data_IF_411229702149
#
_entry.id   IF_411229702149
#
_cell.length_a   1.000
_cell.length_b   1.000
_cell.length_c   1.000
_cell.angle_alpha   90.00
_cell.angle_beta   90.00
_cell.angle_gamma   90.00
#
_symmetry.space_group_name_H-M   'P 1'
#
loop_
_entity.id
_entity.type
_entity.pdbx_description
1 polymer ?
#
# COMPACT_ATOMS: atom_id res chain seq x y z
N UNK A 1 1.87 -7.98 1.37
CA UNK A 1 0.69 -9.25 1.94
C UNK A 1 1.21 -10.55 0.97
N UNK A 2 1.66 -10.16 -0.27
CA UNK A 2 2.70 -11.74 -0.56
C UNK A 2 3.24 -12.35 0.04
N UNK A 3 4.41 -11.98 0.79
CA UNK A 3 5.70 -12.16 1.91
C UNK A 3 4.21 -13.24 2.97
N UNK A 4 3.21 -13.13 3.07
CA UNK A 4 2.64 -13.21 4.31
C UNK A 4 1.67 -15.15 3.39
N UNK A 5 2.06 -15.51 2.31
CA UNK A 5 1.61 -17.15 1.97
C UNK A 5 0.67 -16.49 1.04
N UNK A 6 -0.87 -15.40 1.42
CA UNK A 6 -1.60 -15.37 1.20
C UNK A 6 -1.75 -15.45 -0.53
N UNK A 7 -3.05 -16.23 -1.64
CA UNK A 7 -2.93 -16.31 -2.77
C UNK A 7 -3.47 -14.97 -3.42
N UNK A 8 -2.92 -14.52 -4.55
CA UNK A 8 -3.49 -13.66 -5.87
C UNK A 8 -2.89 -12.75 -5.86
N UNK A 9 -2.99 -12.23 -6.88
CA UNK A 9 -1.95 -10.84 -6.87
C UNK A 9 -2.59 -9.64 -6.60
N UNK A 10 -1.86 -8.91 -6.23
CA UNK A 10 -1.78 -7.52 -5.57
C UNK A 10 -2.17 -6.09 -6.53
N UNK A 11 -2.96 -5.59 -5.90
CA UNK A 11 -3.33 -4.15 -6.13
C UNK A 11 -3.93 -3.33 -5.05
N UNK A 12 -3.19 -1.87 -5.39
CA UNK A 12 -3.52 -0.80 -4.80
C UNK A 12 -4.97 -0.45 -4.84
N UNK A 13 -5.68 -0.39 -4.06
CA UNK A 13 -7.33 0.38 -3.51
C UNK A 13 -7.58 1.20 -3.65
N UNK A 14 -6.64 2.18 -3.15
CA UNK A 14 -6.16 3.14 -2.66
C UNK A 14 -5.76 3.83 -1.25
N UNK A 15 -5.55 5.19 -1.12
CA UNK A 15 -4.90 5.33 0.29
C UNK A 15 -6.09 6.43 1.61
N UNK A 16 -6.13 6.68 1.95
CA UNK A 16 -7.33 7.73 2.61
C UNK A 16 -6.96 9.43 2.89
N UNK A 17 -5.64 9.67 3.66
CA UNK A 17 -4.94 10.44 3.60
C UNK A 17 -3.42 10.52 2.95
N UNK A 18 -3.20 11.81 1.89
CA UNK A 18 -1.90 11.76 2.08
C UNK A 18 -1.55 12.92 2.28
N UNK A 19 -0.08 13.48 3.02
CA UNK A 19 0.63 14.73 3.27
C UNK A 19 1.89 14.02 2.23
N UNK A 20 2.13 15.99 1.49
CA UNK A 20 3.37 15.89 0.96
C UNK A 20 3.93 17.42 1.90
N UNK A 21 5.32 16.97 2.64
CA UNK A 21 5.88 18.16 3.09
C UNK A 21 6.95 18.52 2.87
N UNK A 22 7.93 18.11 2.00
CA UNK A 22 9.10 17.84 1.65
C UNK A 22 9.41 17.53 0.51
N UNK A 23 10.62 16.74 -0.24
CA UNK A 23 10.98 16.26 -1.81
C UNK A 23 11.97 15.47 -1.58
N UNK A 24 12.07 14.49 -2.25
CA UNK A 24 13.63 13.97 -2.23
C UNK A 24 13.89 14.71 -3.86
N UNK A 25 15.27 14.78 -3.19
CA UNK A 25 15.78 15.97 -4.39
C UNK A 25 17.06 15.12 -4.39
N UNK A 26 17.72 15.44 -6.01
CA UNK A 26 19.30 14.44 -6.17
C UNK A 26 20.16 14.61 -5.16
N UNK A 27 20.16 15.16 -4.16
CA UNK A 27 21.37 15.22 -2.96
C UNK A 27 21.30 14.91 -2.12
N UNK A 28 19.42 13.90 -2.10
CA UNK A 28 19.28 12.80 -0.60
C UNK A 28 20.14 11.83 -1.00
N UNK A 29 20.55 10.77 0.00
CA UNK A 29 21.59 9.95 -0.20
C UNK A 29 20.76 8.51 0.44
N UNK A 30 19.43 8.61 1.29
CA UNK A 30 18.73 7.14 1.78
C UNK A 30 17.14 7.77 1.63
N UNK A 31 16.65 7.19 1.18
CA UNK A 31 14.71 6.95 1.33
C UNK A 31 14.89 5.79 2.09
N UNK A 32 13.84 5.83 3.24
CA UNK A 32 13.62 4.80 3.76
C UNK A 32 11.54 4.84 3.93
N UNK A 33 11.00 4.12 4.25
CA UNK A 33 10.04 3.45 3.94
C UNK A 33 9.41 2.55 5.43
N UNK A 34 8.76 3.32 6.08
CA UNK A 34 8.25 3.03 7.07
C UNK A 34 6.70 2.48 6.96
N UNK A 35 6.17 1.06 7.17
CA UNK A 35 5.15 0.82 7.37
C UNK A 35 4.61 0.28 8.50
N UNK A 36 3.19 0.94 9.16
CA UNK A 36 2.88 0.14 10.35
C UNK A 36 1.26 -0.58 9.97
N UNK A 37 1.23 -1.61 9.67
CA UNK A 37 0.22 -2.08 9.31
C UNK A 37 -0.66 -2.40 10.68
N UNK A 38 -2.31 -1.82 9.93
CA UNK A 38 -3.46 -1.50 10.60
C UNK A 38 -3.93 -2.99 11.21
N UNK A 39 -4.09 -3.41 9.60
CA UNK A 39 -5.17 -4.61 9.99
C UNK A 39 -4.61 -5.70 8.67
N UNK A 40 -4.95 -6.30 8.68
CA UNK A 40 -4.98 -7.66 7.59
C UNK A 40 -6.16 -8.87 7.80
N UNK A 41 -6.90 -8.59 6.53
CA UNK A 41 -8.04 -9.59 6.40
C UNK A 41 -7.94 -10.59 5.20
N UNK A 42 -7.94 -11.93 6.04
CA UNK A 42 -7.59 -13.19 5.27
C UNK A 42 -8.87 -13.73 4.41
N UNK A 43 -10.22 -13.05 4.10
CA UNK A 43 -11.15 -13.79 3.56
C UNK A 43 -11.38 -14.05 2.20
N UNK A 44 -12.16 -14.21 1.23
CA UNK A 44 -12.65 -13.99 -0.13
C UNK A 44 -11.48 -13.01 -1.07
N UNK A 45 -11.79 -11.86 -0.47
CA UNK A 45 -10.83 -11.26 -0.44
C UNK A 45 -9.52 -10.51 0.34
N UNK A 46 -8.16 -10.78 0.19
CA UNK A 46 -7.63 -10.46 1.56
C UNK A 46 -7.10 -9.08 1.05
N UNK A 47 -7.20 -8.16 2.09
CA UNK A 47 -7.26 -6.72 2.15
C UNK A 47 -6.11 -6.27 3.50
N UNK A 48 -5.11 -5.73 2.89
CA UNK A 48 -4.00 -4.60 4.39
C UNK A 48 -4.41 -3.46 4.06
N UNK A 49 -4.48 -3.28 5.00
CA UNK A 49 -4.31 -1.66 5.94
C UNK A 49 -3.53 -1.10 6.72
N UNK A 50 -2.35 0.03 6.19
CA UNK A 50 -1.68 0.24 6.61
C UNK A 50 -1.14 2.37 7.05
N UNK A 51 -0.79 2.04 7.81
CA UNK A 51 -0.09 3.74 7.65
C UNK A 51 1.13 3.72 7.54
N UNK A 52 1.97 4.55 6.92
CA UNK A 52 2.92 4.67 6.33
C UNK A 52 3.89 5.95 6.35
N UNK A 53 5.24 6.13 6.13
CA UNK A 53 5.71 7.41 5.81
C UNK A 53 7.21 7.09 4.97
N UNK A 54 7.83 8.13 4.29
CA UNK A 54 9.00 8.23 3.83
C UNK A 54 9.62 9.37 4.62
N UNK A 55 10.85 8.94 4.68
CA UNK A 55 12.07 9.82 5.09
C UNK A 55 12.96 9.92 4.33
N UNK A 56 13.52 10.84 4.07
CA UNK A 56 15.08 11.03 3.67
C UNK A 56 15.79 12.04 4.30
N UNK A 57 16.94 10.69 4.25
CA UNK A 57 18.51 11.05 4.94
C UNK A 57 18.09 10.83 6.77
N UNK A 58 17.04 10.39 6.67
CA UNK A 58 16.04 10.47 8.15
C UNK A 58 15.07 11.39 8.88
N UNK A 59 14.96 12.09 7.96
CA UNK A 59 13.39 13.21 8.50
C UNK A 59 12.46 12.74 7.22
N UNK A 60 11.01 12.65 8.06
CA UNK A 60 10.14 12.34 7.44
C UNK A 60 9.48 13.27 6.59
N UNK A 61 9.10 12.88 5.74
CA UNK A 61 9.07 14.01 4.47
C UNK A 61 7.35 13.58 3.54
N UNK A 62 6.71 12.44 3.62
CA UNK A 62 5.55 12.06 3.41
C UNK A 62 4.75 11.17 4.70
N UNK A 63 3.52 11.16 4.56
CA UNK A 63 2.97 10.55 5.38
C UNK A 63 1.75 10.03 4.50
N UNK A 64 1.45 8.54 4.60
CA UNK A 64 0.32 7.96 4.07
C UNK A 64 -0.42 7.38 5.51
N UNK A 65 -1.91 8.01 5.60
CA UNK A 65 -3.22 7.01 6.20
C UNK A 65 -3.91 6.18 5.39
N UNK A 66 -4.51 4.89 6.07
CA UNK A 66 -5.36 3.94 5.37
C UNK A 66 -4.94 3.66 4.28
N UNK A 67 -4.07 3.07 4.01
CA UNK A 67 -3.11 2.70 2.46
C UNK A 67 -3.62 1.54 2.55
N UNK A 68 -4.65 0.91 1.61
CA UNK A 68 -5.14 0.12 0.99
C UNK A 68 -4.84 -1.19 -0.11
N UNK A 69 -4.26 -2.68 0.35
CA UNK A 69 -4.45 -3.06 -0.80
C UNK A 69 -4.25 -4.53 -0.46
N UNK A 70 -5.32 -5.22 -2.31
CA UNK A 70 -6.12 -6.21 -1.95
C UNK A 70 -5.60 -7.66 -2.62
N UNK A 71 -5.36 -8.41 -2.58
CA UNK A 71 -4.82 -9.67 -3.83
C UNK A 71 -6.33 -10.16 -3.97
N UNK A 72 -6.61 -10.38 -4.97
CA UNK A 72 -7.51 -10.86 -6.02
C UNK A 72 -7.19 -12.55 -6.45
N UNK A 73 -7.52 -13.38 -7.13
CA UNK A 73 -7.07 -14.49 -7.81
C UNK A 73 -7.59 -13.57 -9.24
N UNK A 74 -7.12 -14.41 -10.52
CA UNK A 74 -6.81 -13.99 -11.31
C UNK A 74 -8.67 -14.32 -11.98
N UNK A 75 -9.02 -15.34 -11.55
CA UNK A 75 -10.40 -16.13 -11.90
C UNK A 75 -11.53 -15.56 -11.24
N UNK A 76 -11.26 -14.70 -10.18
CA UNK A 76 -12.30 -13.36 -9.75
C UNK A 76 -12.42 -11.88 -10.45
N UNK A 77 -10.99 -11.79 -11.28
CA UNK A 77 -11.39 -10.25 -12.24
C UNK A 77 -11.80 -9.87 -13.23
N UNK A 78 -11.89 -11.35 -13.56
CA UNK A 78 -12.89 -11.40 -14.93
C UNK A 78 -14.07 -11.32 -15.00
N UNK A 79 -14.81 -11.63 -13.76
CA UNK A 79 -16.18 -11.61 -13.65
C UNK A 79 -16.46 -9.76 -12.71
N UNK A 80 -15.65 -9.28 -12.63
CA UNK A 80 -15.67 -7.84 -12.28
C UNK A 80 -15.97 -6.43 -13.21
N UNK A 81 -15.29 -6.90 -15.08
CA UNK A 81 -15.21 -6.31 -15.89
C UNK A 81 -16.37 -6.16 -16.58
N UNK A 82 -17.31 -7.31 -16.53
CA UNK A 82 -18.62 -7.37 -17.40
C UNK A 82 -19.92 -5.91 -16.94
N UNK A 83 -19.45 -5.36 -16.23
CA UNK A 83 -20.84 -3.98 -15.87
C UNK A 83 -20.24 -3.00 -16.18
N UNK A 84 -19.86 -2.34 -17.95
CA UNK A 84 -20.04 -1.24 -17.56
C UNK A 84 -20.95 -1.48 -19.10
#
# INVERSE_FOLDING_TARGET
LGWSGAPGKGRALGVGEVKFTGQVTPGVKRVRYGIDLKRVIMRKLVLGIADGHVEADGQVIYTAKDMRVGLSRPEEMSKSGASA
#
